data_IF_645238632600
#
_entry.id   IF_645238632600
#
_cell.length_a   1.000
_cell.length_b   1.000
_cell.length_c   1.000
_cell.angle_alpha   90.00
_cell.angle_beta   90.00
_cell.angle_gamma   90.00
#
_symmetry.space_group_name_H-M   'P 1'
#
loop_
_entity.id
_entity.type
_entity.pdbx_description
1 polymer ?
#
# COMPACT_ATOMS: atom_id res chain seq x y z
N UNK A 1 -1.06 11.17 -14.25
CA UNK A 1 -1.56 10.09 -15.43
C UNK A 1 -2.42 10.60 -16.31
N UNK A 2 -2.15 10.73 -17.85
CA UNK A 2 -2.81 11.32 -18.77
C UNK A 2 -3.31 10.65 -19.85
N UNK A 3 -4.91 11.18 -20.30
CA UNK A 3 -6.04 9.92 -21.18
C UNK A 3 -4.69 9.75 -22.48
N UNK A 4 -3.69 10.66 -23.01
CA UNK A 4 -3.25 10.33 -24.18
C UNK A 4 -2.48 9.01 -24.21
N UNK A 5 -1.37 9.15 -23.16
CA UNK A 5 -0.30 8.18 -22.62
C UNK A 5 -1.16 6.56 -22.23
N UNK A 6 -2.11 7.18 -21.48
CA UNK A 6 -3.07 5.85 -21.27
C UNK A 6 -3.44 5.00 -22.13
N UNK A 7 -4.04 5.59 -23.24
CA UNK A 7 -4.50 4.98 -24.20
C UNK A 7 -2.93 4.59 -25.37
N UNK A 8 -1.90 5.33 -25.45
CA UNK A 8 -0.79 4.80 -26.02
C UNK A 8 -0.44 3.71 -25.49
N UNK A 9 -0.35 3.36 -24.27
CA UNK A 9 -0.23 2.48 -23.55
C UNK A 9 -0.71 1.10 -23.81
N UNK A 10 -1.93 0.88 -23.38
CA UNK A 10 -2.89 0.38 -23.69
C UNK A 10 -3.03 -0.47 -25.22
N UNK A 11 -2.80 0.56 -26.36
CA UNK A 11 -2.20 0.15 -27.58
C UNK A 11 -0.95 -0.72 -27.71
N UNK A 12 -0.35 -0.08 -27.34
CA UNK A 12 1.03 -0.36 -27.00
C UNK A 12 1.23 -1.88 -26.57
N UNK A 13 -0.28 -2.73 -25.98
CA UNK A 13 0.45 -4.07 -25.51
C UNK A 13 0.15 -3.84 -24.06
N UNK A 14 0.39 -2.77 -23.40
CA UNK A 14 0.45 -2.84 -21.64
C UNK A 14 -0.58 -3.18 -21.19
N UNK A 15 -0.44 -4.17 -20.19
CA UNK A 15 -1.69 -5.00 -19.54
C UNK A 15 -1.59 -4.50 -18.06
N UNK A 16 -0.75 -4.24 -17.06
CA UNK A 16 -0.39 -3.59 -15.76
C UNK A 16 0.26 -2.43 -15.45
N UNK A 17 -0.52 -1.19 -15.02
CA UNK A 17 0.18 0.11 -14.78
C UNK A 17 0.38 -0.32 -13.03
N UNK A 18 1.96 0.16 -11.89
CA UNK A 18 1.59 0.06 -10.69
C UNK A 18 2.18 1.42 -10.86
N UNK A 19 1.24 1.88 -9.74
CA UNK A 19 1.25 3.62 -9.21
C UNK A 19 1.42 3.16 -7.86
N UNK A 20 2.20 4.18 -7.39
CA UNK A 20 2.58 4.81 -5.91
C UNK A 20 2.05 5.71 -5.62
N UNK A 21 0.72 5.13 -4.77
CA UNK A 21 -0.56 5.68 -4.34
C UNK A 21 0.29 6.43 -2.44
N UNK A 22 0.53 4.98 -2.02
CA UNK A 22 1.82 5.79 -0.37
C UNK A 22 0.71 5.85 0.72
N UNK A 23 0.14 6.86 0.85
CA UNK A 23 -1.00 6.93 1.62
C UNK A 23 -2.35 8.13 1.32
N UNK A 24 -3.16 7.82 1.49
CA UNK A 24 -4.53 8.42 1.42
C UNK A 24 -4.21 9.84 2.31
N UNK A 25 -3.30 10.55 2.41
CA UNK A 25 -3.31 11.80 3.25
C UNK A 25 -2.50 12.57 3.03
N UNK A 26 -2.95 13.58 2.29
CA UNK A 26 -1.56 14.95 1.87
C UNK A 26 -0.74 15.17 2.58
N UNK A 27 -0.78 15.21 3.78
CA UNK A 27 0.05 15.67 4.60
C UNK A 27 1.32 14.40 4.91
N UNK A 28 1.08 13.17 4.55
CA UNK A 28 1.67 11.96 4.77
C UNK A 28 2.48 11.94 3.40
N UNK A 29 1.88 12.21 1.89
CA UNK A 29 2.43 12.84 0.67
C UNK A 29 3.85 13.50 0.87
N UNK A 30 3.13 14.57 1.27
CA UNK A 30 3.97 15.64 1.33
C UNK A 30 5.44 15.23 2.28
N UNK A 31 5.03 14.44 2.98
CA UNK A 31 6.39 14.51 4.17
C UNK A 31 7.26 13.75 3.57
N UNK A 32 6.76 12.41 2.67
CA UNK A 32 7.36 11.52 1.69
C UNK A 32 8.26 12.47 0.50
N UNK A 33 7.77 13.30 0.11
CA UNK A 33 8.08 14.36 -0.85
C UNK A 33 7.70 13.44 -2.01
N UNK A 34 6.19 12.57 -1.84
CA UNK A 34 5.94 12.46 -3.37
C UNK A 34 5.47 13.37 -4.46
N UNK A 35 4.93 14.53 -3.79
CA UNK A 35 5.17 15.40 -5.37
C UNK A 35 3.41 15.08 -6.18
N UNK A 36 2.87 14.33 -5.51
CA UNK A 36 1.39 14.26 -5.89
C UNK A 36 0.29 14.77 -5.10
N UNK A 37 -0.69 14.56 -5.50
CA UNK A 37 -2.39 14.92 -5.02
C UNK A 37 -2.98 13.88 -4.80
N UNK A 38 -4.54 14.00 -4.02
CA UNK A 38 -5.34 12.34 -3.78
C UNK A 38 -6.04 12.89 -4.83
N UNK A 39 -6.00 14.49 -5.45
CA UNK A 39 -7.09 14.30 -6.58
C UNK A 39 -6.67 13.56 -7.97
N UNK A 40 -5.15 13.85 -8.00
CA UNK A 40 -4.34 13.21 -9.21
C UNK A 40 -4.18 11.50 -9.22
N UNK A 41 -4.16 10.90 -8.08
CA UNK A 41 -4.62 9.70 -7.73
C UNK A 41 -5.91 9.25 -8.14
N UNK A 42 -7.08 9.85 -7.61
CA UNK A 42 -7.99 9.47 -8.38
C UNK A 42 -8.51 9.60 -9.72
N UNK A 43 -8.23 11.00 -10.34
CA UNK A 43 -7.81 11.11 -11.34
C UNK A 43 -7.31 10.00 -12.96
N UNK A 44 -5.91 9.62 -12.12
CA UNK A 44 -5.33 8.69 -12.75
C UNK A 44 -5.80 6.86 -12.61
N UNK A 45 -6.47 6.78 -11.64
CA UNK A 45 -7.43 5.36 -11.32
C UNK A 45 -8.45 5.72 -12.49
N UNK A 46 -9.06 6.58 -12.50
CA UNK A 46 -10.29 6.63 -12.82
C UNK A 46 -10.04 6.61 -15.33
N UNK A 47 -8.83 7.15 -15.54
CA UNK A 47 -8.46 6.99 -16.71
C UNK A 47 -7.92 5.79 -16.65
N UNK A 48 -7.58 5.22 -15.80
CA UNK A 48 -6.87 3.83 -16.41
C UNK A 48 -7.99 2.96 -16.86
N UNK A 49 -9.15 3.06 -15.67
CA UNK A 49 -9.86 2.10 -15.64
C UNK A 49 -10.96 2.31 -17.19
N UNK A 50 -10.74 3.78 -17.28
CA UNK A 50 -11.44 3.62 -18.69
C UNK A 50 -11.35 3.23 -19.62
N UNK A 51 -9.65 3.12 -20.03
CA UNK A 51 -9.02 2.63 -20.96
C UNK A 51 -8.87 0.73 -20.61
N UNK A 52 -9.77 0.12 -20.02
CA UNK A 52 -9.19 -1.20 -19.65
C UNK A 52 -7.54 -1.73 -19.03
N UNK A 53 -6.86 -0.47 -18.68
CA UNK A 53 -6.15 -1.34 -18.28
C UNK A 53 -5.75 -1.81 -16.91
N UNK A 54 -5.03 -2.75 -16.25
CA UNK A 54 -5.09 -3.24 -14.94
C UNK A 54 -4.28 -2.09 -13.86
N UNK A 55 -4.26 -2.12 -12.84
CA UNK A 55 -4.02 -1.12 -12.20
C UNK A 55 -3.19 -2.21 -10.99
N UNK A 56 -2.37 -2.06 -10.36
CA UNK A 56 -1.29 -2.23 -9.15
C UNK A 56 -1.03 -0.95 -8.53
N UNK A 57 -1.98 -0.41 -7.12
CA UNK A 57 -2.05 0.11 -6.13
C UNK A 57 -0.83 -0.04 -5.14
N UNK A 58 -0.34 0.76 -4.80
CA UNK A 58 1.07 0.47 -3.68
C UNK A 58 0.76 1.41 -2.84
N UNK A 59 0.88 1.41 -1.39
CA UNK A 59 1.05 1.61 -0.24
C UNK A 59 1.95 1.40 1.02
N UNK A 60 2.27 2.49 1.37
CA UNK A 60 3.08 2.73 2.73
C UNK A 60 2.58 2.66 3.69
N UNK A 61 2.39 1.85 5.21
CA UNK A 61 1.83 2.04 6.12
C UNK A 61 3.06 2.41 7.09
N UNK A 62 2.57 3.37 7.96
CA UNK A 62 3.68 3.70 9.20
C UNK A 62 4.19 4.56 8.69
N UNK A 63 4.37 5.30 8.22
CA UNK A 63 5.00 6.67 7.92
C UNK A 63 4.91 7.39 8.88
N UNK A 64 6.64 8.20 8.92
CA UNK A 64 6.74 8.93 10.55
C UNK A 64 5.66 9.94 10.87
N UNK A 65 4.47 9.96 11.99
CA UNK A 65 3.73 10.64 12.12
C UNK A 65 2.21 10.24 11.72
N UNK A 66 2.10 9.01 10.95
CA UNK A 66 1.09 8.22 10.70
C UNK A 66 0.34 7.85 12.16
N UNK A 67 -0.66 7.78 12.26
CA UNK A 67 -1.78 7.64 13.22
C UNK A 67 -2.36 5.82 12.94
N UNK A 68 -3.19 5.20 13.76
CA UNK A 68 -3.90 3.77 14.01
C UNK A 68 -4.99 4.83 13.03
N UNK A 69 -5.26 5.57 12.84
CA UNK A 69 -6.81 6.46 12.16
C UNK A 69 -6.43 6.89 10.81
N UNK A 70 -5.13 7.38 10.77
CA UNK A 70 -4.71 7.45 9.26
C UNK A 70 -4.79 6.15 8.55
N UNK A 71 -3.72 5.65 9.17
CA UNK A 71 -3.22 3.78 8.33
C UNK A 71 -4.85 3.21 7.99
N UNK A 72 -5.94 3.44 9.15
CA UNK A 72 -7.43 3.26 8.52
C UNK A 72 -7.98 3.89 7.29
N UNK A 73 -8.04 4.97 7.02
CA UNK A 73 -8.46 5.73 6.23
C UNK A 73 -7.61 4.88 4.61
N UNK A 74 -6.03 5.31 4.52
CA UNK A 74 -5.28 4.34 3.75
C UNK A 74 -5.96 3.23 3.69
N UNK A 75 -6.47 2.09 4.26
CA UNK A 75 -7.03 1.37 4.05
C UNK A 75 -8.43 1.43 3.66
N UNK A 76 -9.14 2.18 3.47
CA UNK A 76 -10.19 2.24 3.17
C UNK A 76 -9.97 2.86 1.79
N UNK A 77 -9.48 3.97 1.66
CA UNK A 77 -9.05 4.34 0.18
C UNK A 77 -8.51 3.74 -0.47
N UNK A 78 -7.89 2.41 -0.32
CA UNK A 78 -7.15 1.53 -1.35
C UNK A 78 -8.33 0.89 -1.79
N UNK A 79 -9.51 0.28 -1.29
CA UNK A 79 -10.85 0.23 -1.71
C UNK A 79 -11.21 1.02 -2.57
N UNK A 80 -11.34 1.81 -1.67
CA UNK A 80 -12.50 3.37 -2.70
C UNK A 80 -11.54 3.44 -4.82
N UNK A 81 -10.37 3.34 -4.36
CA UNK A 81 -10.05 3.61 -6.03
C UNK A 81 -9.91 2.22 -6.67
N UNK A 82 -10.70 0.77 -6.20
CA UNK A 82 -10.62 -0.38 -6.98
C UNK A 82 -9.39 -0.71 -8.11
N UNK A 83 -8.42 -0.67 -7.40
CA UNK A 83 -7.46 -1.40 -8.47
C UNK A 83 -7.34 -2.67 -8.66
N UNK A 84 -6.86 -3.33 -9.50
CA UNK A 84 -6.67 -4.56 -9.62
C UNK A 84 -5.79 -5.84 -8.73
N UNK A 85 -5.06 -4.85 -8.08
CA UNK A 85 -4.19 -5.09 -6.72
C UNK A 85 -3.76 -4.09 -5.98
N UNK A 86 -3.92 -4.72 -4.70
CA UNK A 86 -3.41 -3.41 -3.77
C UNK A 86 -2.20 -4.16 -3.46
N UNK A 87 -0.85 -3.44 -2.98
CA UNK A 87 0.03 -4.51 -2.27
C UNK A 87 -0.14 -2.97 -1.21
N UNK A 88 0.51 -3.17 0.21
CA UNK A 88 0.85 -2.87 1.08
C UNK A 88 2.13 -3.07 2.08
N UNK A 89 3.36 -2.31 2.08
CA UNK A 89 4.19 -2.40 3.12
C UNK A 89 4.19 -1.23 3.80
N UNK A 90 5.34 -1.40 4.86
CA UNK A 90 5.88 -0.64 6.27
C UNK A 90 7.19 0.07 5.49
N UNK A 91 6.93 1.43 6.44
CA UNK A 91 7.82 2.20 5.99
C UNK A 91 9.34 1.91 6.76
N UNK A 92 9.95 1.89 5.73
CA UNK A 92 11.55 1.21 5.57
C UNK A 92 12.60 2.46 5.74
N UNK A 93 13.14 3.00 6.73
CA UNK A 93 14.04 3.72 6.59
C UNK A 93 15.36 3.73 6.35
N UNK A 94 15.74 3.29 4.47
CA UNK A 94 17.08 2.42 4.01
C UNK A 94 18.49 3.54 5.03
N UNK A 95 19.39 2.58 4.47
CA UNK A 95 20.56 3.67 4.86
C UNK A 95 21.28 4.68 3.88
N UNK A 96 21.26 5.61 3.64
CA UNK A 96 21.82 6.60 3.11
C UNK A 96 20.61 7.67 2.61
N UNK A 97 19.16 7.38 2.98
CA UNK A 97 18.20 8.31 2.82
C UNK A 97 17.92 9.31 3.92
N UNK A 98 17.80 10.07 3.69
CA UNK A 98 16.75 11.04 4.71
C UNK A 98 16.29 10.94 5.96
N UNK A 99 15.16 9.58 5.54
CA UNK A 99 14.50 9.22 6.53
C UNK A 99 15.37 8.05 7.53
N UNK A 100 15.97 7.28 7.11
CA UNK A 100 17.13 7.00 8.05
C UNK A 100 17.92 7.56 9.17
N UNK A 101 18.64 9.41 8.67
CA UNK A 101 19.03 9.70 9.69
C UNK A 101 18.05 10.48 10.57
N UNK A 102 16.93 10.50 9.51
CA UNK A 102 15.62 11.02 10.44
C UNK A 102 15.74 9.91 11.81
N UNK A 103 15.54 8.48 11.30
CA UNK A 103 15.39 7.56 12.54
C UNK A 103 17.11 7.16 13.59
N UNK A 104 18.10 7.75 13.21
CA UNK A 104 18.91 7.72 13.51
C UNK A 104 19.07 8.79 14.77
N UNK A 105 18.81 10.04 14.07
CA UNK A 105 18.55 11.38 15.29
C UNK A 105 17.53 11.04 16.15
N UNK A 106 16.52 10.80 15.90
CA UNK A 106 15.01 10.58 17.11
C UNK A 106 15.42 9.37 17.76
N UNK A 107 16.46 8.31 17.50
CA UNK A 107 16.61 7.35 18.12
C UNK A 107 15.81 6.35 17.84
N UNK A 108 14.52 6.15 16.84
CA UNK A 108 13.57 5.60 16.78
C UNK A 108 14.29 4.09 15.72
N UNK A 109 15.28 3.92 15.56
CA UNK A 109 16.05 2.66 14.55
C UNK A 109 15.42 1.56 15.78
N UNK A 110 14.98 0.27 15.32
CA UNK A 110 14.77 -0.83 16.05
C UNK A 110 15.71 -1.61 16.16
N UNK A 111 16.25 -2.15 14.92
CA UNK A 111 17.48 -3.02 14.17
C UNK A 111 18.48 -2.24 13.19
N UNK A 112 19.44 -3.03 13.20
CA UNK A 112 20.33 -2.56 11.97
C UNK A 112 20.59 -4.38 11.65
N UNK A 113 19.93 -5.13 11.93
CA UNK A 113 19.94 -6.14 11.20
C UNK A 113 19.20 -5.95 9.86
N UNK A 114 19.96 -5.94 8.81
CA UNK A 114 19.65 -5.28 7.50
C UNK A 114 18.97 -6.35 6.56
N UNK A 115 18.75 -7.99 7.37
CA UNK A 115 18.31 -8.93 6.33
C UNK A 115 16.61 -8.37 6.79
N UNK A 116 16.29 -7.54 7.66
CA UNK A 116 14.95 -7.11 8.21
C UNK A 116 14.32 -6.07 7.49
N UNK A 117 15.13 -5.49 6.35
CA UNK A 117 14.46 -4.25 5.83
C UNK A 117 13.62 -4.49 4.40
N UNK A 118 12.76 -5.06 4.92
CA UNK A 118 12.52 -6.32 3.98
C UNK A 118 10.76 -5.86 3.30
N UNK A 119 10.84 -4.77 3.86
CA UNK A 119 9.38 -3.88 3.63
C UNK A 119 8.20 -4.31 4.13
N UNK A 120 7.99 -5.48 5.17
CA UNK A 120 7.09 -6.43 6.33
C UNK A 120 7.41 -5.98 7.43
N UNK A 121 8.91 -5.84 7.97
CA UNK A 121 8.85 -6.12 9.56
C UNK A 121 9.29 -4.89 9.54
N UNK A 122 8.57 -4.09 10.88
CA UNK A 122 8.79 -2.58 11.70
C UNK A 122 10.31 -2.54 11.89
N UNK A 123 11.26 -2.15 11.07
CA UNK A 123 12.56 -1.80 11.55
C UNK A 123 12.57 -0.53 12.28
N UNK A 124 11.62 0.29 12.25
CA UNK A 124 11.61 1.83 13.13
C UNK A 124 10.13 2.09 13.96
N UNK A 125 10.41 2.75 14.97
CA UNK A 125 9.06 2.81 15.80
C UNK A 125 8.70 4.44 15.49
N UNK A 126 7.51 3.84 15.60
CA UNK A 126 6.49 5.26 15.41
C UNK A 126 5.54 5.38 16.63
N UNK A 127 5.86 7.01 17.07
CA UNK A 127 4.93 7.08 18.37
C UNK A 127 3.70 6.96 18.47
N UNK A 128 3.46 6.07 19.28
CA UNK A 128 1.58 5.78 19.62
C UNK A 128 1.38 4.51 19.06
N UNK A 129 2.26 3.78 18.31
CA UNK A 129 1.50 2.36 17.65
C UNK A 129 2.76 1.56 17.74
N UNK A 130 2.49 0.59 18.19
CA UNK A 130 3.59 -0.59 18.67
C UNK A 130 3.86 -1.43 17.10
N UNK A 131 5.59 -1.80 16.91
CA UNK A 131 5.67 -3.02 15.79
C UNK A 131 4.40 -3.83 15.75
N UNK A 132 3.95 -4.74 16.74
CA UNK A 132 2.93 -5.93 16.56
C UNK A 132 1.71 -4.92 16.07
N UNK A 133 1.32 -4.13 16.58
CA UNK A 133 0.37 -3.25 15.95
C UNK A 133 0.11 -2.90 14.98
N UNK A 134 1.41 -2.23 14.09
CA UNK A 134 1.64 -1.86 12.77
C UNK A 134 1.58 -3.02 11.39
N UNK A 135 2.32 -4.31 12.44
CA UNK A 135 2.11 -5.77 11.70
C UNK A 135 0.98 -6.21 11.45
N UNK A 136 -0.13 -6.12 12.44
CA UNK A 136 -1.76 -6.30 12.68
C UNK A 136 -2.39 -5.50 11.90
N UNK A 137 -2.14 -4.42 11.72
CA UNK A 137 -2.94 -3.27 10.81
C UNK A 137 -2.45 -3.66 9.11
N UNK A 138 -1.26 -4.18 8.71
CA UNK A 138 -0.36 -4.52 7.67
C UNK A 138 -1.75 -5.74 7.13
N UNK A 139 -1.46 -6.56 7.81
CA UNK A 139 -2.31 -8.05 8.08
C UNK A 139 -4.06 -7.47 7.61
N UNK A 140 -4.20 -6.64 8.29
CA UNK A 140 -5.40 -5.87 7.94
C UNK A 140 -6.21 -5.21 6.75
N UNK A 141 -4.99 -4.64 6.39
CA UNK A 141 -4.94 -3.94 5.02
C UNK A 141 -5.18 -4.99 3.87
N UNK A 142 -4.46 -6.02 3.70
CA UNK A 142 -4.60 -7.09 3.16
C UNK A 142 -5.92 -7.77 3.40
N UNK A 143 -6.56 -7.81 4.24
CA UNK A 143 -7.61 -8.99 4.37
C UNK A 143 -9.17 -7.83 3.89
N UNK A 144 -8.69 -6.73 4.12
CA UNK A 144 -10.04 -5.40 4.38
C UNK A 144 -9.98 -5.63 2.50
N UNK A 145 -9.19 -5.50 2.22
CA UNK A 145 -8.80 -5.35 0.63
C UNK A 145 -9.81 -6.96 -0.03
N UNK A 146 -8.81 -7.63 0.01
CA UNK A 146 -8.36 -8.74 -1.00
C UNK A 146 -10.45 -9.75 -0.52
N UNK A 147 -10.53 -9.36 0.51
CA UNK A 147 -11.86 -10.18 0.95
C UNK A 147 -13.23 -9.34 1.15
N UNK A 148 -13.05 -7.76 0.79
CA UNK A 148 -14.21 -7.11 0.21
C UNK A 148 -15.17 -7.57 -1.15
N UNK A 149 -16.77 -7.93 -0.88
CA UNK A 149 -17.33 -8.12 -1.34
C UNK A 149 -17.42 -7.83 -2.79
N UNK A 150 -17.49 -6.26 -3.05
CA UNK A 150 -17.72 -6.16 -4.32
C UNK A 150 -15.53 -6.28 -5.29
N UNK A 151 -14.92 -6.66 -4.77
CA UNK A 151 -13.64 -7.05 -4.89
C UNK A 151 -13.77 -8.32 -5.58
N UNK A 152 -14.28 -9.04 -4.46
CA UNK A 152 -14.62 -10.55 -5.07
C UNK A 152 -15.84 -10.98 -6.05
N UNK A 153 -16.31 -10.00 -6.26
CA UNK A 153 -17.51 -10.22 -7.30
C UNK A 153 -17.18 -9.86 -8.49
N UNK A 154 -15.90 -8.56 -8.70
CA UNK A 154 -15.09 -8.14 -9.84
C UNK A 154 -14.54 -8.68 -10.35
N UNK A 155 -13.83 -9.78 -9.43
CA UNK A 155 -12.50 -10.88 -9.53
C UNK A 155 -12.71 -12.23 -10.33
N UNK A 156 -14.58 -12.37 -9.69
CA UNK A 156 -14.73 -13.77 -10.54
C UNK A 156 -15.58 -13.42 -11.09
N UNK A 157 -16.17 -11.94 -11.84
CA UNK A 157 -16.36 -12.16 -13.32
C UNK A 157 -15.42 -11.44 -14.10
N UNK A 158 -14.19 -11.48 -13.70
CA UNK A 158 -13.26 -11.22 -14.67
C UNK A 158 -12.14 -12.52 -14.91
N UNK A 159 -12.77 -13.49 -14.21
CA UNK A 159 -12.19 -15.11 -14.21
C UNK A 159 -10.63 -14.86 -13.82
N UNK A 160 -10.43 -13.88 -12.55
CA UNK A 160 -9.07 -13.84 -12.11
C UNK A 160 -8.69 -15.09 -10.71
N UNK A 161 -9.21 -16.10 -10.90
CA UNK A 161 -9.24 -16.98 -9.35
C UNK A 161 -7.91 -17.51 -8.99
N UNK A 162 -6.58 -16.77 -9.43
CA UNK A 162 -5.42 -17.59 -8.93
C UNK A 162 -5.40 -15.60 -7.75
N UNK A 163 -6.43 -14.76 -7.91
CA UNK A 163 -6.22 -13.58 -6.57
C UNK A 163 -6.78 -14.43 -5.67
N UNK A 164 -7.13 -15.58 -5.40
CA UNK A 164 -7.81 -16.28 -3.95
C UNK A 164 -6.63 -16.72 -3.03
N UNK A 165 -5.55 -17.40 -4.12
CA UNK A 165 -4.88 -17.51 -3.05
C UNK A 165 -3.70 -16.89 -2.75
N UNK A 166 -4.09 -15.27 -2.79
CA UNK A 166 -3.49 -14.14 -2.60
C UNK A 166 -4.45 -13.97 -1.02
N UNK A 167 -5.43 -13.86 -1.14
CA UNK A 167 -6.65 -13.68 -0.19
C UNK A 167 -6.21 -14.83 0.85
N UNK A 168 -6.42 -16.24 0.73
CA UNK A 168 -5.93 -17.22 1.83
C UNK A 168 -4.63 -16.85 2.32
N UNK A 169 -3.18 -16.73 1.78
CA UNK A 169 -2.00 -16.36 2.31
C UNK A 169 -2.67 -15.37 3.23
N UNK A 170 -2.70 -14.32 3.08
CA UNK A 170 -2.82 -12.91 3.73
C UNK A 170 -3.92 -13.14 5.53
N UNK A 171 -4.96 -14.19 5.14
CA UNK A 171 -5.89 -14.87 6.03
C UNK A 171 -4.75 -15.76 7.04
N UNK A 172 -4.46 -16.65 6.25
CA UNK A 172 -3.07 -17.63 7.14
C UNK A 172 -2.06 -16.71 7.69
N UNK A 173 -1.57 -15.56 6.98
CA UNK A 173 -0.44 -14.40 8.32
C UNK A 173 -1.49 -14.20 9.32
N UNK A 174 -2.23 -13.59 9.15
CA UNK A 174 -3.10 -12.53 9.80
C UNK A 174 -3.58 -13.44 11.50
N UNK A 175 -3.77 -14.93 11.06
CA UNK A 175 -4.58 -15.59 12.46
C UNK A 175 -2.65 -16.06 12.63
N UNK A 176 -1.25 -16.56 12.40
CA UNK A 176 -0.97 -16.36 13.11
C UNK A 176 0.09 -15.07 13.56
N UNK A 177 -0.64 -14.11 13.03
CA UNK A 177 0.01 -12.53 13.80
C UNK A 177 -0.96 -12.44 14.92
N UNK A 178 -2.27 -12.82 14.69
CA UNK A 178 -3.12 -12.93 16.15
C UNK A 178 -2.67 -14.11 17.33
N UNK A 179 -2.19 -14.56 16.84
CA UNK A 179 -2.45 -16.08 18.17
C UNK A 179 -0.74 -16.32 18.31
N UNK A 180 -0.10 -15.42 17.64
CA UNK A 180 1.57 -15.21 18.56
C UNK A 180 2.06 -14.12 19.28
#
# INVERSE_FOLDING_TARGET
>A
MNKRLAKALSRAGCHSIYIGVESATQRMLDFIKKGITIEQVLKAFKILKEVGLNTVATFILGIPGETKELIMRTIKFAKKLKPTFAQFTIFTPYPGTEAFDMALREGWLITRDWSKFDTLTPVMKLPGLSPKDLKMLLSRAYISFYLNPSYIIETFRKRRFFIFGKAFRALIQYLSDKFS
#
